data_IF_762701385623
#
_entry.id   IF_762701385623
#
_cell.length_a   1.000
_cell.length_b   1.000
_cell.length_c   1.000
_cell.angle_alpha   90.00
_cell.angle_beta   90.00
_cell.angle_gamma   90.00
#
_symmetry.space_group_name_H-M   'P 1'
#
loop_
_entity.id
_entity.type
_entity.pdbx_description
1 polymer ?
#
# COMPACT_ATOMS: atom_id res chain seq x y z
N UNK A 1 25.54 30.65 -0.11
CA UNK A 1 24.63 30.06 0.22
C UNK A 1 25.01 28.35 0.29
N UNK A 2 25.25 28.23 1.69
CA UNK A 2 25.42 26.87 1.86
C UNK A 2 24.58 25.78 1.39
N UNK A 3 24.91 24.97 0.25
CA UNK A 3 24.08 23.97 -0.27
C UNK A 3 24.23 22.85 1.03
N UNK A 4 22.92 22.89 2.16
CA UNK A 4 23.11 22.08 2.87
C UNK A 4 22.90 20.58 2.49
N UNK A 5 24.20 19.96 3.12
CA UNK A 5 24.51 18.55 3.28
C UNK A 5 23.26 17.19 2.95
N UNK A 6 22.69 17.16 2.63
CA UNK A 6 21.28 16.52 2.62
C UNK A 6 21.65 15.17 3.92
N UNK A 7 21.01 15.25 5.11
CA UNK A 7 21.57 14.16 6.02
C UNK A 7 21.07 12.74 5.45
N UNK A 8 22.30 12.08 5.67
CA UNK A 8 22.05 10.70 5.59
C UNK A 8 20.90 9.82 5.93
N UNK A 9 19.97 9.06 5.12
CA UNK A 9 18.67 8.40 6.24
C UNK A 9 19.44 7.34 6.64
N UNK A 10 19.38 7.01 8.16
CA UNK A 10 19.87 6.18 8.66
C UNK A 10 18.86 5.34 10.09
N UNK A 11 18.07 4.42 9.67
CA UNK A 11 17.15 4.05 10.29
C UNK A 11 17.17 3.13 11.84
N UNK A 12 16.72 3.04 12.66
CA UNK A 12 16.92 2.76 14.07
C UNK A 12 16.27 2.15 14.24
N UNK A 13 15.19 2.01 14.14
CA UNK A 13 13.87 1.07 14.35
C UNK A 13 13.12 1.46 13.12
N UNK A 14 12.35 -0.39 13.37
CA UNK A 14 11.34 -0.13 12.61
C UNK A 14 10.52 -1.50 13.11
N UNK A 15 8.80 -0.81 13.71
CA UNK A 15 7.87 -1.93 14.04
C UNK A 15 6.79 -2.06 13.14
N UNK A 16 6.05 -3.26 13.03
CA UNK A 16 5.52 -3.34 12.06
C UNK A 16 4.25 -3.93 13.46
N UNK A 17 2.74 -3.62 12.56
CA UNK A 17 1.72 -3.97 13.45
C UNK A 17 0.84 -4.32 12.45
N UNK A 18 0.09 -5.66 12.49
CA UNK A 18 -1.12 -6.07 11.84
C UNK A 18 -2.17 -6.07 12.66
N UNK A 19 -3.13 -5.63 12.11
CA UNK A 19 -4.84 -4.79 12.23
C UNK A 19 -5.80 -6.06 11.40
N UNK A 20 -6.92 -6.41 11.99
CA UNK A 20 -7.77 -7.16 11.15
C UNK A 20 -9.19 -6.01 11.33
N UNK A 21 -10.18 -5.67 10.33
CA UNK A 21 -11.26 -5.05 10.66
C UNK A 21 -12.31 -6.12 9.88
N UNK A 22 -12.90 -6.33 10.61
CA UNK A 22 -14.24 -7.45 10.32
C UNK A 22 -15.09 -6.56 9.32
N UNK A 23 -15.66 -6.68 8.39
CA UNK A 23 -16.51 -6.57 7.34
C UNK A 23 -18.20 -6.96 7.09
N UNK A 24 -19.17 -5.48 7.72
CA UNK A 24 -20.54 -6.49 7.67
C UNK A 24 -20.78 -6.78 6.24
N UNK A 25 -20.33 -6.00 5.06
CA UNK A 25 -20.52 -6.78 3.74
C UNK A 25 -19.14 -7.65 3.45
N UNK A 26 -19.16 -8.56 3.05
CA UNK A 26 -17.92 -9.41 2.79
C UNK A 26 -17.85 -8.89 1.65
N UNK A 27 -16.46 -8.81 1.17
CA UNK A 27 -15.45 -8.34 -0.53
C UNK A 27 -15.75 -9.56 -0.98
N UNK A 28 -16.51 -9.86 -1.89
CA UNK A 28 -16.88 -10.97 -3.48
C UNK A 28 -15.33 -10.41 -4.65
N UNK A 29 -14.47 -11.46 -4.52
CA UNK A 29 -13.84 -11.39 -5.88
C UNK A 29 -13.69 -13.05 -6.41
N UNK A 30 -12.86 -12.81 -7.39
CA UNK A 30 -13.10 -13.77 -8.33
C UNK A 30 -11.80 -15.19 -8.11
N UNK A 31 -11.19 -14.18 -6.99
CA UNK A 31 -10.24 -15.09 -6.31
C UNK A 31 -11.18 -15.61 -4.35
N UNK A 32 -11.95 -15.25 -3.90
CA UNK A 32 -12.57 -15.81 -3.28
C UNK A 32 -13.34 -14.41 -2.76
N UNK A 33 -13.58 -14.83 -1.35
CA UNK A 33 -14.31 -13.67 -0.45
C UNK A 33 -14.13 -13.26 0.99
N UNK A 34 -13.62 -12.09 1.24
CA UNK A 34 -12.73 -11.65 2.27
C UNK A 34 -14.24 -11.29 3.38
N UNK A 35 -13.84 -12.00 4.26
CA UNK A 35 -14.94 -11.62 5.45
C UNK A 35 -14.06 -10.37 6.67
N UNK A 36 -12.83 -10.06 6.42
CA UNK A 36 -11.81 -9.17 6.91
C UNK A 36 -11.44 -8.66 6.37
N UNK A 37 -10.88 -7.30 6.45
CA UNK A 37 -9.69 -6.82 5.86
C UNK A 37 -8.65 -6.51 6.39
N UNK A 38 -7.20 -7.45 6.60
CA UNK A 38 -6.18 -7.47 7.20
C UNK A 38 -5.41 -5.76 6.50
N UNK A 39 -4.55 -5.44 7.57
CA UNK A 39 -3.72 -4.16 7.18
C UNK A 39 -2.41 -4.03 7.89
N UNK A 40 -1.07 -4.18 7.27
CA UNK A 40 -0.26 -4.12 8.00
C UNK A 40 0.32 -2.32 7.55
N UNK A 41 0.46 -1.84 9.23
CA UNK A 41 1.46 -0.68 8.93
C UNK A 41 2.80 -0.93 9.69
N UNK A 42 3.65 -0.32 8.74
CA UNK A 42 4.94 -0.05 9.41
C UNK A 42 5.57 1.11 9.76
N UNK A 43 6.03 1.49 11.00
CA UNK A 43 6.89 2.58 11.77
C UNK A 43 8.27 2.34 11.31
N UNK A 44 8.84 3.58 10.74
CA UNK A 44 10.26 3.66 11.18
C UNK A 44 10.59 4.84 11.49
N UNK A 45 11.41 4.97 12.46
CA UNK A 45 12.21 5.77 13.15
C UNK A 45 14.08 5.70 12.54
N UNK A 46 13.97 7.46 12.58
CA UNK A 46 15.57 7.65 11.85
C UNK A 46 16.52 7.60 13.31
N UNK A 47 17.96 8.03 12.67
CA UNK A 47 18.78 8.52 13.65
C UNK A 47 18.60 9.96 14.43
N UNK A 48 17.80 10.49 14.00
CA UNK A 48 17.34 12.15 14.18
C UNK A 48 16.33 12.23 15.26
N UNK A 49 15.05 11.42 15.43
CA UNK A 49 14.24 11.37 16.36
C UNK A 49 12.79 11.65 15.18
N UNK A 50 12.87 11.58 14.21
CA UNK A 50 11.74 11.44 12.85
C UNK A 50 10.87 10.27 12.87
N UNK A 51 10.13 10.43 12.26
CA UNK A 51 9.04 9.10 12.30
C UNK A 51 8.26 9.39 10.29
N UNK A 52 8.54 7.83 10.21
CA UNK A 52 7.74 7.56 9.00
C UNK A 52 6.70 6.51 9.11
N UNK A 53 5.43 6.65 8.16
CA UNK A 53 4.47 5.63 8.44
C UNK A 53 4.28 5.20 6.54
N UNK A 54 4.03 3.18 7.02
CA UNK A 54 3.54 2.90 5.27
C UNK A 54 2.91 1.89 5.78
N UNK A 55 1.94 1.54 4.76
CA UNK A 55 1.59 0.23 4.38
C UNK A 55 2.04 -0.71 3.60
N UNK A 56 1.73 -1.75 3.95
CA UNK A 56 2.31 -3.07 3.59
C UNK A 56 0.80 -4.01 2.98
N UNK A 57 0.55 -3.86 1.37
CA UNK A 57 -0.62 -4.84 1.30
C UNK A 57 -0.38 -5.88 1.32
N UNK A 58 -1.41 -6.86 1.53
CA UNK A 58 -1.91 -7.86 2.85
C UNK A 58 -3.04 -8.16 2.06
N UNK A 59 -4.36 -8.19 1.29
CA UNK A 59 -5.12 -8.51 1.07
C UNK A 59 -5.57 -10.10 0.94
N UNK A 60 -4.69 -10.78 -0.03
CA UNK A 60 -4.32 -12.07 -0.36
C UNK A 60 -3.20 -12.63 0.50
N UNK A 61 -3.32 -13.78 0.66
CA UNK A 61 -4.27 -14.89 1.33
C UNK A 61 -4.64 -14.57 2.88
N UNK A 62 -5.27 -14.61 3.26
CA UNK A 62 -6.13 -14.18 4.25
C UNK A 62 -4.87 -13.65 5.96
N UNK A 63 -4.15 -15.20 5.85
CA UNK A 63 -2.74 -15.17 6.72
C UNK A 63 -1.65 -14.66 6.24
N UNK A 64 -1.90 -13.70 5.38
CA UNK A 64 -0.38 -13.33 4.47
C UNK A 64 -0.07 -11.49 5.17
N UNK A 65 -0.76 -11.38 6.17
CA UNK A 65 -0.52 -10.04 6.96
C UNK A 65 0.97 -10.45 7.67
N UNK A 66 0.46 -11.45 8.48
CA UNK A 66 1.54 -11.66 9.43
C UNK A 66 2.67 -12.66 9.34
N UNK A 67 2.67 -13.18 7.97
CA UNK A 67 3.66 -13.43 7.12
C UNK A 67 4.52 -12.21 6.71
N UNK A 68 4.10 -11.22 6.28
CA UNK A 68 4.54 -9.90 5.42
C UNK A 68 5.10 -9.36 6.69
N UNK A 69 4.73 -9.10 7.88
CA UNK A 69 5.36 -8.75 9.31
C UNK A 69 6.69 -9.60 9.42
N UNK A 70 6.17 -10.63 9.77
CA UNK A 70 7.65 -11.33 9.79
C UNK A 70 8.75 -11.68 9.20
N UNK A 71 8.65 -11.35 7.33
CA UNK A 71 9.46 -10.84 6.73
C UNK A 71 10.14 -9.62 6.80
N UNK A 72 9.14 -8.46 7.32
CA UNK A 72 10.04 -7.55 7.27
C UNK A 72 10.60 -7.42 8.84
N UNK A 73 10.44 -7.89 9.89
CA UNK A 73 11.37 -8.50 11.30
C UNK A 73 12.51 -9.57 10.75
N UNK A 74 12.55 -9.96 10.32
CA UNK A 74 13.79 -11.51 10.12
C UNK A 74 14.60 -11.22 8.29
N UNK A 75 14.02 -10.46 7.76
CA UNK A 75 14.70 -10.24 6.27
C UNK A 75 14.74 -8.75 6.21
N UNK A 76 13.73 -7.70 6.40
CA UNK A 76 14.15 -6.78 5.98
C UNK A 76 14.94 -6.01 6.75
N UNK A 77 14.25 -5.81 8.14
CA UNK A 77 14.83 -4.80 9.62
C UNK A 77 16.17 -4.96 9.30
N UNK A 78 16.98 -6.24 8.93
CA UNK A 78 18.16 -7.10 9.44
C UNK A 78 19.32 -5.87 8.12
N UNK A 79 18.42 -5.90 6.73
CA UNK A 79 19.30 -4.75 5.74
C UNK A 79 19.36 -3.89 6.16
N UNK A 80 18.11 -3.12 6.95
CA UNK A 80 18.05 -1.41 6.49
C UNK A 80 18.72 -0.96 7.54
N UNK A 81 18.50 -1.67 9.01
CA UNK A 81 19.37 -1.00 10.12
C UNK A 81 20.40 -0.75 9.81
N UNK A 82 21.98 -1.91 9.40
CA UNK A 82 23.03 -1.76 9.15
C UNK A 82 23.73 -0.49 8.98
N UNK A 83 22.79 0.10 7.81
CA UNK A 83 22.98 1.38 6.83
C UNK A 83 22.70 2.69 6.84
N UNK A 84 23.33 3.15 6.22
CA UNK A 84 23.29 4.64 5.80
C UNK A 84 22.99 5.06 4.36
N UNK A 85 21.75 5.63 3.89
CA UNK A 85 21.62 5.61 2.59
C UNK A 85 21.62 7.22 1.97
N UNK A 86 21.64 7.74 0.62
CA UNK A 86 21.72 9.43 0.38
C UNK A 86 20.45 9.64 -0.42
N UNK A 87 19.32 8.76 -0.56
CA UNK A 87 18.12 8.83 -0.66
C UNK A 87 17.39 7.30 -0.33
N UNK A 88 15.98 7.85 -0.80
CA UNK A 88 15.14 7.07 -0.55
C UNK A 88 15.31 5.43 -1.82
N UNK A 89 15.21 6.48 -3.04
CA UNK A 89 15.60 5.36 -4.48
C UNK A 89 16.85 4.45 -4.19
N UNK A 90 17.75 4.71 -3.19
CA UNK A 90 19.10 3.68 -3.30
C UNK A 90 18.33 2.79 -1.96
N UNK A 91 17.81 2.95 -1.10
CA UNK A 91 17.19 2.30 -0.16
C UNK A 91 16.19 1.19 -0.34
N UNK A 92 15.37 1.42 -1.56
CA UNK A 92 14.39 0.84 -2.69
C UNK A 92 15.36 -0.48 -3.43
N UNK A 93 16.64 0.71 -3.90
CA UNK A 93 16.85 -0.54 -5.51
C UNK A 93 18.05 -1.34 -4.52
N UNK A 94 18.70 -0.89 -3.22
CA UNK A 94 19.26 -2.27 -2.01
C UNK A 94 18.80 -3.66 -1.50
N UNK A 95 17.14 -3.34 -1.41
CA UNK A 95 16.34 -4.08 -0.85
C UNK A 95 15.92 -5.13 -1.60
N UNK A 96 15.64 -4.19 -3.13
CA UNK A 96 15.34 -4.86 -3.98
C UNK A 96 16.30 -6.20 -4.68
N UNK A 97 17.94 -5.49 -4.70
CA UNK A 97 18.47 -6.72 -4.96
C UNK A 97 19.03 -7.32 -3.56
N UNK A 98 18.87 -6.75 -2.54
CA UNK A 98 19.50 -8.08 -1.62
C UNK A 98 18.31 -9.27 -1.25
N UNK A 99 17.15 -8.44 -1.52
CA UNK A 99 16.36 -9.90 -1.31
C UNK A 99 15.79 -10.46 -2.86
N UNK A 100 16.40 -10.30 -3.70
CA UNK A 100 16.33 -11.02 -5.19
C UNK A 100 16.12 -12.68 -5.30
N UNK A 101 17.71 -12.91 -4.42
CA UNK A 101 17.87 -14.85 -4.42
C UNK A 101 16.99 -15.03 -3.42
N UNK A 102 16.48 -14.64 -2.16
CA UNK A 102 15.67 -15.20 -1.21
C UNK A 102 13.72 -15.41 -2.58
N UNK A 103 13.70 -14.06 -2.55
CA UNK A 103 12.68 -14.16 -3.38
C UNK A 103 12.32 -15.29 -4.58
N UNK A 104 13.43 -15.79 -5.23
CA UNK A 104 13.48 -16.98 -6.22
C UNK A 104 13.78 -18.11 -5.59
N UNK A 105 14.24 -17.99 -4.55
CA UNK A 105 14.59 -19.96 -3.85
C UNK A 105 13.24 -19.99 -2.94
N UNK A 106 13.15 -19.21 -2.35
CA UNK A 106 11.27 -19.31 -1.59
C UNK A 106 10.21 -19.39 -2.39
N UNK A 107 10.55 -18.71 -3.19
CA UNK A 107 8.86 -18.07 -4.25
C UNK A 107 8.03 -17.44 -3.94
N UNK A 108 9.15 -16.37 -2.99
CA UNK A 108 8.01 -15.61 -2.40
C UNK A 108 8.52 -13.85 -2.65
N UNK A 109 8.58 -14.32 -4.21
CA UNK A 109 8.77 -12.35 -4.96
C UNK A 109 7.56 -11.30 -4.22
N UNK A 110 6.21 -11.97 -4.48
CA UNK A 110 5.19 -10.81 -4.47
C UNK A 110 4.95 -10.58 -2.68
N UNK A 111 5.16 -11.49 -1.24
CA UNK A 111 5.34 -10.88 -0.28
C UNK A 111 6.69 -10.45 -0.30
N UNK A 112 7.63 -10.26 -0.74
CA UNK A 112 9.12 -9.24 -0.59
C UNK A 112 8.97 -8.05 -1.03
N UNK A 113 8.74 -8.09 -2.29
CA UNK A 113 7.93 -6.91 -3.14
C UNK A 113 7.27 -6.25 -2.14
N UNK A 114 5.94 -6.48 -1.56
CA UNK A 114 5.19 -5.64 -0.98
C UNK A 114 6.10 -5.08 0.29
N UNK A 115 6.54 -5.60 1.25
CA UNK A 115 7.36 -5.40 2.40
C UNK A 115 8.25 -4.14 1.74
N UNK A 116 8.76 -4.31 0.77
CA UNK A 116 9.98 -3.20 0.68
C UNK A 116 9.22 -2.02 -0.30
N UNK A 117 8.06 -2.25 -0.52
CA UNK A 117 6.68 -1.13 -1.10
C UNK A 117 6.21 -0.39 0.08
N UNK A 118 6.22 -1.22 1.66
CA UNK A 118 5.58 -0.21 2.60
C UNK A 118 6.84 -0.09 3.17
N UNK A 119 7.70 -0.29 3.09
CA UNK A 119 8.74 0.64 3.46
C UNK A 119 9.42 2.42 2.92
N UNK A 120 9.13 1.55 1.52
CA UNK A 120 9.50 2.47 0.70
C UNK A 120 8.72 4.01 0.83
N UNK A 121 7.11 3.08 1.17
CA UNK A 121 6.75 4.50 1.43
C UNK A 121 6.81 5.02 2.83
N UNK A 122 7.16 4.68 3.45
CA UNK A 122 7.47 5.06 5.24
C UNK A 122 8.64 5.75 4.49
N UNK A 123 9.49 5.63 4.43
CA UNK A 123 11.21 6.10 3.69
C UNK A 123 10.26 7.77 3.41
N UNK A 124 9.50 8.21 2.22
CA UNK A 124 8.54 8.87 1.66
C UNK A 124 8.15 9.99 2.79
N UNK A 125 7.33 8.98 3.31
CA UNK A 125 6.82 9.94 4.24
C UNK A 125 7.58 9.95 5.83
N UNK A 126 8.61 9.85 6.08
CA UNK A 126 9.84 10.54 6.92
C UNK A 126 10.62 11.48 6.41
N UNK A 127 10.84 11.44 4.84
CA UNK A 127 11.04 12.67 4.42
C UNK A 127 10.82 13.73 3.72
N UNK A 128 9.61 13.52 3.79
CA UNK A 128 8.04 13.83 4.01
C UNK A 128 8.15 15.27 5.02
N UNK A 129 8.33 14.86 5.94
CA UNK A 129 8.03 15.23 7.59
C UNK A 129 9.16 16.45 7.96
N UNK A 130 10.78 15.63 7.41
CA UNK A 130 11.71 16.20 7.54
C UNK A 130 12.13 17.09 6.51
N UNK A 131 11.19 17.50 5.78
CA UNK A 131 11.35 18.33 5.00
C UNK A 131 10.11 19.48 5.01
N UNK A 132 9.36 19.33 5.74
CA UNK A 132 8.01 19.74 5.93
C UNK A 132 7.12 20.15 4.42
N UNK A 133 7.38 18.68 3.99
CA UNK A 133 6.58 19.39 2.39
C UNK A 133 6.13 17.80 1.94
N UNK A 134 4.38 17.68 1.47
CA UNK A 134 3.54 16.59 1.37
C UNK A 134 4.40 15.80 0.64
N UNK A 135 4.26 14.19 0.40
CA UNK A 135 5.26 12.98 -0.69
C UNK A 135 4.65 13.99 -2.21
N UNK A 136 3.33 14.62 -2.11
CA UNK A 136 3.26 14.78 -3.88
C UNK A 136 3.89 15.57 -4.78
N UNK A 137 4.35 16.78 -3.64
CA UNK A 137 4.87 17.88 -4.23
C UNK A 137 6.76 17.43 -3.94
N UNK A 138 6.89 17.02 -3.25
CA UNK A 138 8.05 15.90 -3.00
C UNK A 138 8.54 15.11 -4.52
N UNK A 139 7.59 14.42 -5.03
CA UNK A 139 8.12 13.93 -6.17
C UNK A 139 7.52 14.45 -7.51
N UNK A 140 7.56 15.70 -6.99
CA UNK A 140 7.41 16.76 -8.80
C UNK A 140 5.84 16.72 -8.72
N UNK A 141 4.70 16.60 -8.31
CA UNK A 141 3.46 16.86 -8.32
C UNK A 141 3.28 18.42 -8.78
N UNK A 142 2.66 18.77 -9.50
CA UNK A 142 1.98 20.17 -9.58
C UNK A 142 0.32 20.94 -9.15
N UNK A 143 -0.22 19.34 -8.87
CA UNK A 143 -1.97 19.94 -8.70
C UNK A 143 -2.28 19.43 -7.36
N UNK A 144 -2.87 19.73 -6.83
CA UNK A 144 -3.18 19.26 -5.32
C UNK A 144 -4.17 18.20 -5.54
N UNK A 145 -4.94 17.95 -6.69
CA UNK A 145 -6.16 17.34 -7.10
C UNK A 145 -5.89 16.51 -8.26
N UNK A 146 -6.84 15.10 -8.29
CA UNK A 146 -6.88 14.50 -9.25
C UNK A 146 -8.61 13.91 -9.53
N UNK A 147 -9.05 13.55 -10.98
CA UNK A 147 -9.70 12.84 -11.06
C UNK A 147 -10.44 11.39 -10.47
N UNK A 148 -11.25 11.36 -9.39
CA UNK A 148 -11.85 9.93 -9.40
C UNK A 148 -12.66 9.60 -9.62
N UNK A 149 -12.74 8.04 -9.23
CA UNK A 149 -13.92 7.28 -9.37
C UNK A 149 -14.56 6.67 -8.16
N UNK A 150 -15.36 6.16 -7.68
CA UNK A 150 -15.90 5.34 -6.58
C UNK A 150 -15.68 3.89 -7.47
N UNK A 151 -15.15 3.36 -6.42
CA UNK A 151 -14.45 1.87 -6.58
C UNK A 151 -15.34 0.50 -5.98
N UNK A 152 -15.47 -0.45 -6.22
CA UNK A 152 -15.85 -1.73 -5.63
C UNK A 152 -17.11 -1.77 -5.54
N UNK A 153 -17.96 -1.76 -6.62
CA UNK A 153 -18.92 -1.56 -6.19
C UNK A 153 -18.84 -3.40 -6.69
N UNK A 154 -20.21 -3.94 -6.11
CA UNK A 154 -20.15 -5.57 -5.65
C UNK A 154 -21.26 -5.96 -6.73
N UNK A 155 -20.88 -7.00 -7.41
CA UNK A 155 -22.12 -7.61 -8.43
C UNK A 155 -23.16 -7.83 -8.05
N UNK A 156 -23.51 -8.19 -6.82
CA UNK A 156 -24.73 -8.31 -5.80
C UNK A 156 -25.40 -7.31 -5.43
N UNK A 157 -25.16 -5.95 -5.57
CA UNK A 157 -25.60 -4.69 -5.11
C UNK A 157 -25.23 -3.45 -5.96
N UNK A 158 -25.12 -3.70 -7.10
CA UNK A 158 -24.89 -2.71 -8.17
C UNK A 158 -25.58 -1.72 -8.10
N UNK A 159 -26.78 -1.41 -7.96
CA UNK A 159 -27.60 -0.35 -8.11
C UNK A 159 -27.81 0.69 -6.86
N UNK A 160 -27.68 0.18 -5.56
CA UNK A 160 -27.53 0.25 -4.37
C UNK A 160 -26.15 1.28 -4.22
N UNK A 161 -25.09 0.51 -4.49
CA UNK A 161 -23.69 0.88 -4.27
C UNK A 161 -23.88 2.26 -5.67
N UNK A 162 -23.85 1.69 -6.58
CA UNK A 162 -23.95 2.99 -7.87
C UNK A 162 -25.16 4.68 -7.48
N UNK A 163 -26.06 4.42 -6.34
CA UNK A 163 -26.76 5.59 -6.14
C UNK A 163 -26.56 6.24 -4.95
N UNK A 164 -25.90 5.19 -3.99
CA UNK A 164 -24.90 5.73 -2.85
C UNK A 164 -23.54 6.72 -3.64
N UNK A 165 -22.78 6.08 -4.49
CA UNK A 165 -21.73 6.66 -4.63
C UNK A 165 -22.20 8.42 -5.52
N UNK A 166 -22.89 7.76 -6.34
CA UNK A 166 -23.69 9.22 -6.73
C UNK A 166 -24.17 10.63 -5.82
N UNK A 167 -24.80 10.16 -4.59
CA UNK A 167 -24.97 11.20 -3.71
C UNK A 167 -23.72 11.55 -2.79
N UNK A 168 -22.66 11.02 -3.14
CA UNK A 168 -21.63 11.23 -2.83
C UNK A 168 -20.74 12.38 -3.51
N UNK A 169 -21.31 12.17 -4.59
CA UNK A 169 -20.46 13.33 -5.23
C UNK A 169 -19.88 12.83 -7.02
N UNK A 170 -19.58 11.06 -6.55
CA UNK A 170 -19.00 10.46 -7.58
C UNK A 170 -19.81 10.73 -8.94
N UNK A 171 -19.10 10.64 -10.36
CA UNK A 171 -19.75 10.40 -11.39
C UNK A 171 -19.23 9.49 -12.43
N UNK A 172 -18.18 8.63 -11.84
CA UNK A 172 -17.51 8.12 -12.19
C UNK A 172 -17.86 7.13 -11.79
N UNK A 173 -17.84 5.53 -11.92
CA UNK A 173 -18.57 4.42 -11.04
C UNK A 173 -17.34 3.17 -11.78
N UNK A 174 -16.23 2.37 -10.96
CA UNK A 174 -15.58 1.16 -11.76
C UNK A 174 -16.81 -0.22 -11.06
N UNK A 175 -17.06 -0.67 -11.89
CA UNK A 175 -17.83 -2.53 -11.56
C UNK A 175 -17.13 -3.30 -11.40
N UNK A 176 -16.95 -4.09 -10.55
CA UNK A 176 -16.10 -5.53 -10.59
C UNK A 176 -16.93 -6.16 -11.68
N UNK A 177 -16.58 -6.84 -12.67
CA UNK A 177 -17.19 -7.84 -13.61
C UNK A 177 -16.20 -9.46 -13.94
N UNK A 178 -16.72 -10.09 -14.03
CA UNK A 178 -16.02 -11.86 -14.14
C UNK A 178 -17.07 -12.71 -13.36
N UNK A 179 -18.17 -12.55 -13.34
CA UNK A 179 -19.38 -13.21 -12.12
C UNK A 179 -20.40 -13.61 -13.11
N UNK A 180 -20.41 -13.78 -14.71
CA UNK A 180 -20.95 -14.51 -15.73
C UNK A 180 -21.76 -13.40 -16.81
N UNK A 181 -21.66 -13.69 -17.50
CA UNK A 181 -22.20 -12.68 -19.03
C UNK A 181 -23.23 -11.83 -18.62
N UNK A 182 -24.53 -12.80 -17.99
CA UNK A 182 -26.06 -12.31 -17.96
C UNK A 182 -25.59 -11.21 -16.46
N UNK A 183 -24.97 -11.73 -15.63
CA UNK A 183 -24.74 -10.68 -14.36
C UNK A 183 -24.01 -9.44 -14.82
N UNK A 184 -23.18 -9.77 -15.32
CA UNK A 184 -21.99 -7.91 -15.88
C UNK A 184 -23.17 -7.29 -16.50
N UNK A 185 -23.80 -8.18 -17.63
CA UNK A 185 -24.68 -7.14 -18.42
C UNK A 185 -25.63 -6.84 -17.73
N UNK A 186 -26.55 -7.20 -16.84
CA UNK A 186 -27.51 -6.65 -16.33
C UNK A 186 -26.88 -5.35 -15.38
N UNK A 187 -25.90 -5.74 -14.56
CA UNK A 187 -25.34 -5.07 -13.53
C UNK A 187 -24.71 -3.70 -14.34
N UNK A 188 -23.85 -3.75 -15.88
CA UNK A 188 -23.57 -2.87 -16.46
C UNK A 188 -24.79 -2.16 -16.68
N UNK A 189 -26.06 -2.40 -17.43
CA UNK A 189 -27.17 -1.62 -17.78
C UNK A 189 -27.21 -0.84 -16.65
N UNK A 190 -28.17 -1.20 -15.76
CA UNK A 190 -28.11 -0.67 -13.98
C UNK A 190 -27.50 0.37 -14.04
N UNK A 191 -26.01 0.18 -13.73
CA UNK A 191 -25.62 1.57 -13.75
C UNK A 191 -25.41 2.15 -14.60
N UNK A 192 -26.00 2.13 -15.77
CA UNK A 192 -25.75 3.61 -16.82
C UNK A 192 -27.11 3.90 -16.83
N UNK A 193 -28.42 3.58 -16.39
CA UNK A 193 -29.34 4.25 -15.88
C UNK A 193 -29.84 5.43 -15.29
#
# INVERSE_FOLDING_TARGET
MLLGSSKMIKIKKIHTFVYRYPLDIAVKTSFGTMKDRPMILVQIHDDLGNEGWGEIWCNFPNIGAEHRAKLVDSVISPLLLSKAYDDAKSIFDDLTKQTKVLGIQAGEYGPLAQCVAGIDIAIHDLMGKRKGTPIWKMLGGTTDSVPAYASGINPTQAKEMGVKALSLGFNKLKLKIGFGNDLDLKNLSILRE
#
